data_IF_797006158237
#
_entry.id   IF_797006158237
#
_cell.length_a   1.000
_cell.length_b   1.000
_cell.length_c   1.000
_cell.angle_alpha   90.00
_cell.angle_beta   90.00
_cell.angle_gamma   90.00
#
_symmetry.space_group_name_H-M   'P 1'
#
loop_
_entity.id
_entity.type
_entity.pdbx_description
1 polymer ?
#
# COMPACT_ATOMS: atom_id res chain seq x y z
N UNK A 1 -13.23 -7.81 3.42
CA UNK A 1 -12.97 -8.57 2.79
C UNK A 1 -12.18 -9.61 3.62
N UNK A 2 -12.33 -11.37 3.62
CA UNK A 2 -12.55 -12.28 4.57
C UNK A 2 -11.90 -13.35 3.78
N UNK A 3 -11.13 -14.17 4.85
CA UNK A 3 -10.67 -15.34 4.54
C UNK A 3 -10.89 -16.71 5.89
N UNK A 4 -11.94 -16.89 5.47
CA UNK A 4 -11.81 -18.19 6.93
C UNK A 4 -11.17 -19.22 6.30
N UNK A 5 -10.74 -19.81 7.30
CA UNK A 5 -10.05 -20.84 7.34
C UNK A 5 -10.84 -21.71 8.60
N UNK A 6 -10.91 -23.22 8.20
CA UNK A 6 -11.55 -24.00 9.02
C UNK A 6 -10.59 -25.38 8.74
N UNK A 7 -10.45 -26.45 10.38
CA UNK A 7 -10.05 -27.53 9.83
C UNK A 7 -11.17 -28.70 10.36
N UNK A 8 -10.93 -29.24 9.53
CA UNK A 8 -12.41 -30.87 10.37
C UNK A 8 -10.92 -31.95 10.59
N UNK A 9 -11.30 -32.15 11.48
CA UNK A 9 -10.13 -33.37 12.23
C UNK A 9 -11.25 -34.71 12.71
N UNK A 10 -12.79 -34.56 11.36
CA UNK A 10 -13.62 -35.90 11.89
C UNK A 10 -12.92 -37.04 11.95
N UNK A 11 -12.38 -37.32 11.07
CA UNK A 11 -10.90 -38.64 10.36
C UNK A 11 -10.22 -39.05 11.81
N UNK A 12 -9.61 -37.72 11.91
CA UNK A 12 -8.48 -37.80 12.50
C UNK A 12 -8.97 -38.33 14.62
N UNK A 13 -9.76 -37.81 14.66
CA UNK A 13 -10.69 -37.90 16.20
C UNK A 13 -11.05 -39.37 15.59
N UNK A 14 -11.74 -39.92 14.91
CA UNK A 14 -12.12 -40.93 14.59
C UNK A 14 -11.14 -42.05 14.27
N UNK A 15 -10.05 -42.25 14.28
CA UNK A 15 -8.45 -42.81 14.17
C UNK A 15 -8.07 -42.88 15.24
N UNK A 16 -8.00 -42.13 15.61
CA UNK A 16 -7.34 -42.32 17.28
C UNK A 16 -8.22 -42.00 18.36
N UNK A 17 -9.38 -42.28 17.63
CA UNK A 17 -10.68 -42.21 19.23
C UNK A 17 -10.61 -41.25 20.45
N UNK A 18 -9.84 -40.09 19.95
CA UNK A 18 -9.66 -39.16 20.58
C UNK A 18 -11.33 -37.84 21.77
N UNK A 19 -11.18 -37.79 22.80
CA UNK A 19 -12.34 -37.27 23.68
C UNK A 19 -12.13 -35.92 23.12
N UNK A 20 -13.13 -35.40 23.58
CA UNK A 20 -13.45 -33.91 23.15
C UNK A 20 -12.83 -32.85 23.73
N UNK A 21 -11.35 -32.76 24.74
CA UNK A 21 -10.48 -32.64 24.99
C UNK A 21 -8.88 -32.36 24.18
N UNK A 22 -8.63 -33.32 23.77
CA UNK A 22 -7.67 -33.96 22.72
C UNK A 22 -7.82 -33.33 21.65
N UNK A 23 -9.30 -33.67 21.26
CA UNK A 23 -9.78 -32.55 19.58
C UNK A 23 -9.24 -31.36 19.68
N UNK A 24 -10.11 -30.80 21.00
CA UNK A 24 -10.11 -29.40 21.18
C UNK A 24 -8.42 -28.77 21.12
N UNK A 25 -7.49 -29.30 21.98
CA UNK A 25 -6.23 -29.27 22.18
C UNK A 25 -5.62 -29.56 20.40
N UNK A 26 -5.57 -30.84 19.87
CA UNK A 26 -5.21 -30.71 18.56
C UNK A 26 -5.68 -29.72 17.88
N UNK A 27 -7.02 -29.23 17.95
CA UNK A 27 -7.36 -27.66 16.56
C UNK A 27 -6.51 -26.95 17.22
N UNK A 28 -6.49 -26.41 18.27
CA UNK A 28 -6.05 -25.33 19.23
C UNK A 28 -4.65 -25.49 18.38
N UNK A 29 -3.99 -26.40 18.33
CA UNK A 29 -2.27 -26.82 18.15
C UNK A 29 -2.30 -26.23 16.82
N UNK A 30 -2.88 -26.62 15.34
CA UNK A 30 -2.88 -26.28 14.35
C UNK A 30 -3.46 -24.96 13.79
N UNK A 31 -4.56 -24.58 14.31
CA UNK A 31 -5.30 -23.18 14.08
C UNK A 31 -3.51 -22.40 14.63
N UNK A 32 -3.00 -22.54 15.51
CA UNK A 32 -2.25 -21.78 15.90
C UNK A 32 -0.99 -21.63 15.26
N UNK A 33 -0.42 -23.18 14.51
CA UNK A 33 0.40 -22.87 13.57
C UNK A 33 0.07 -22.37 12.64
N UNK A 34 -0.86 -22.51 11.27
CA UNK A 34 -1.50 -22.21 10.54
C UNK A 34 -1.07 -20.14 10.87
N UNK A 35 -1.91 -20.06 11.82
CA UNK A 35 -2.06 -18.16 11.97
C UNK A 35 -0.44 -17.61 11.83
N UNK A 36 0.14 -18.52 12.72
CA UNK A 36 1.76 -17.97 12.36
C UNK A 36 2.12 -18.27 10.92
N UNK A 37 2.18 -19.34 10.19
CA UNK A 37 2.95 -19.56 9.25
C UNK A 37 1.92 -18.03 8.51
N UNK A 38 0.74 -18.33 8.15
CA UNK A 38 -0.41 -17.62 7.16
C UNK A 38 0.19 -15.91 7.81
N UNK A 39 0.56 -15.48 8.65
CA UNK A 39 0.84 -14.31 8.92
C UNK A 39 2.21 -13.76 8.55
N UNK A 40 2.99 -14.83 9.08
CA UNK A 40 4.59 -14.46 8.79
C UNK A 40 5.10 -14.23 6.99
N UNK A 41 4.18 -14.76 6.28
CA UNK A 41 4.07 -14.82 4.59
C UNK A 41 3.40 -13.55 4.50
N UNK A 42 2.11 -13.17 4.48
CA UNK A 42 1.06 -12.28 4.41
C UNK A 42 2.16 -10.75 4.87
N UNK A 43 2.93 -10.85 6.17
CA UNK A 43 3.67 -10.08 6.51
C UNK A 43 4.77 -9.66 5.80
N UNK A 44 5.42 -10.68 5.09
CA UNK A 44 6.62 -10.27 4.66
C UNK A 44 6.24 -10.12 3.21
N UNK A 45 4.85 -10.23 2.42
CA UNK A 45 4.56 -9.60 1.44
C UNK A 45 4.27 -8.51 1.53
N UNK A 46 3.34 -7.94 3.02
CA UNK A 46 3.32 -6.40 3.04
C UNK A 46 4.66 -5.69 3.01
N UNK A 47 5.46 -6.45 3.69
CA UNK A 47 6.67 -5.54 4.13
C UNK A 47 7.72 -5.13 2.39
N UNK A 48 7.43 -6.75 1.50
CA UNK A 48 8.64 -6.42 0.47
C UNK A 48 7.53 -5.27 -0.75
N UNK A 49 6.30 -5.13 -1.11
CA UNK A 49 5.54 -4.89 -2.12
C UNK A 49 5.11 -3.79 -1.87
N UNK A 50 4.92 -3.34 -0.49
CA UNK A 50 3.72 -1.81 0.01
C UNK A 50 5.01 -1.12 0.48
N UNK A 51 5.05 -0.14 0.12
CA UNK A 51 6.20 0.93 1.09
C UNK A 51 5.61 2.24 1.73
N UNK A 52 4.67 2.93 1.07
CA UNK A 52 3.99 4.25 1.56
C UNK A 52 2.61 4.03 2.38
N UNK A 53 2.10 2.52 1.60
CA UNK A 53 0.44 1.94 1.99
C UNK A 53 0.60 1.00 2.79
N UNK A 54 1.97 0.75 3.44
CA UNK A 54 2.32 -0.15 4.68
C UNK A 54 1.53 -0.08 5.41
N UNK A 55 1.60 0.78 6.58
CA UNK A 55 1.14 1.55 7.24
C UNK A 55 -0.84 1.54 7.62
N UNK A 56 -1.12 2.36 6.36
CA UNK A 56 -2.26 1.96 6.45
C UNK A 56 -2.97 0.35 5.96
N UNK A 57 -2.70 -0.32 5.52
CA UNK A 57 -2.69 -1.46 5.20
C UNK A 57 -2.92 -2.46 5.86
N UNK A 58 -1.57 -2.46 6.80
CA UNK A 58 -2.00 -3.18 7.96
C UNK A 58 -2.28 -2.73 9.02
N UNK A 59 -2.78 -1.09 9.22
CA UNK A 59 -4.08 -1.05 10.12
C UNK A 59 -5.38 -1.69 10.09
N UNK A 60 -5.89 -1.89 8.60
CA UNK A 60 -7.01 -2.69 7.96
C UNK A 60 -6.64 -4.34 8.86
N UNK A 61 -5.57 -4.44 8.72
CA UNK A 61 -5.30 -6.26 8.94
C UNK A 61 -6.67 -6.77 10.27
N UNK A 62 -6.74 -7.78 10.48
CA UNK A 62 -7.40 -8.23 11.38
C UNK A 62 -7.14 -9.71 11.29
N UNK A 63 -7.35 -10.47 12.86
CA UNK A 63 -7.28 -11.64 12.73
C UNK A 63 -8.42 -12.49 14.07
N UNK A 64 -9.39 -13.00 14.04
CA UNK A 64 -10.60 -13.47 14.51
C UNK A 64 -10.25 -14.83 14.50
N UNK A 65 -10.88 -15.52 15.85
CA UNK A 65 -10.65 -17.19 16.57
C UNK A 65 -12.08 -17.20 16.84
N UNK A 66 -13.07 -17.52 15.80
CA UNK A 66 -14.37 -18.04 16.24
C UNK A 66 -14.55 -19.16 16.84
N UNK A 67 -13.61 -20.00 16.24
CA UNK A 67 -13.65 -21.13 17.35
C UNK A 67 -12.21 -22.08 17.52
N UNK A 68 -12.09 -22.76 17.93
CA UNK A 68 -10.44 -23.91 18.34
C UNK A 68 -10.31 -24.40 17.14
N UNK A 69 -11.56 -24.57 15.96
CA UNK A 69 -10.95 -24.77 14.82
C UNK A 69 -11.53 -23.70 13.58
N UNK A 70 -11.06 -22.94 13.70
CA UNK A 70 -11.73 -21.65 13.28
C UNK A 70 -10.93 -20.93 13.37
N UNK A 71 -10.51 -19.87 11.89
CA UNK A 71 -9.61 -18.38 12.18
C UNK A 71 -10.27 -17.66 10.69
N UNK A 72 -10.13 -16.94 11.05
CA UNK A 72 -10.85 -15.60 10.11
C UNK A 72 -9.51 -14.63 10.14
N UNK A 73 -8.81 -14.33 8.86
CA UNK A 73 -7.93 -13.26 8.33
C UNK A 73 -8.76 -12.34 7.50
N UNK A 74 -8.35 -10.62 7.83
CA UNK A 74 -9.19 -10.25 7.13
C UNK A 74 -8.75 -8.94 7.11
N UNK A 75 -9.52 -8.27 6.15
CA UNK A 75 -9.14 -6.47 5.99
C UNK A 75 -10.49 -5.59 6.25
N UNK A 76 -10.20 -4.80 7.45
CA UNK A 76 -11.52 -3.83 7.45
C UNK A 76 -11.35 -2.74 6.99
N UNK A 77 -12.47 -2.65 5.68
CA UNK A 77 -12.91 -1.53 4.81
C UNK A 77 -12.88 -0.10 5.95
N UNK A 78 -13.45 -0.37 6.87
CA UNK A 78 -13.73 1.00 7.84
C UNK A 78 -12.43 1.36 8.23
N UNK A 79 -11.77 0.97 8.29
CA UNK A 79 -10.06 1.37 9.04
C UNK A 79 -9.66 1.84 8.15
N UNK A 80 -9.70 0.85 6.96
CA UNK A 80 -8.76 1.43 5.63
C UNK A 80 -9.25 0.98 3.96
N UNK A 81 -9.65 2.19 3.17
CA UNK A 81 -10.12 1.26 2.28
C UNK A 81 -9.36 1.25 1.19
N UNK A 82 -8.57 1.86 1.40
CA UNK A 82 -7.08 1.38 0.71
C UNK A 82 -6.53 0.04 0.43
N UNK A 83 -6.73 -0.39 1.62
CA UNK A 83 -6.64 -1.82 2.09
C UNK A 83 -7.15 -2.68 0.96
N UNK A 84 -8.51 -2.52 0.71
CA UNK A 84 -8.95 -3.17 -0.37
C UNK A 84 -8.80 -2.93 -1.76
N UNK A 85 -8.25 -1.50 -1.95
CA UNK A 85 -8.43 -1.08 -3.77
C UNK A 85 -6.78 -1.48 -3.65
N UNK A 86 -5.63 -2.01 -2.99
CA UNK A 86 -4.34 -2.57 -2.80
C UNK A 86 -4.62 -4.13 -3.12
N UNK A 87 -5.69 -5.05 -2.36
CA UNK A 87 -6.13 -6.28 -2.65
C UNK A 87 -6.57 -6.62 -4.19
N UNK A 88 -7.91 -5.98 -4.44
CA UNK A 88 -8.43 -6.41 -5.44
C UNK A 88 -8.38 -5.66 -6.86
N UNK A 89 -7.63 -4.32 -6.71
CA UNK A 89 -7.53 -3.21 -7.15
C UNK A 89 -8.50 -2.22 -8.00
N UNK A 90 -8.00 -0.92 -8.11
CA UNK A 90 -9.13 -0.40 -8.41
C UNK A 90 -9.17 0.80 -10.16
N UNK A 91 -10.21 0.44 -10.69
CA UNK A 91 -10.50 0.96 -11.81
C UNK A 91 -9.88 2.65 -12.03
N UNK A 92 -9.59 3.53 -13.38
CA UNK A 92 -9.37 4.59 -12.84
C UNK A 92 -10.28 5.34 -12.44
N UNK A 93 -9.58 6.62 -11.65
CA UNK A 93 -11.01 7.41 -11.15
C UNK A 93 -10.74 8.82 -10.83
N UNK A 94 -11.21 9.59 -10.55
CA UNK A 94 -11.31 10.66 -10.57
C UNK A 94 -10.73 11.20 -8.59
N UNK A 95 -9.40 12.03 -8.65
CA UNK A 95 -9.10 12.00 -7.39
C UNK A 95 -10.10 13.54 -6.74
N UNK A 96 -10.53 14.06 -7.45
CA UNK A 96 -10.87 15.76 -6.96
C UNK A 96 -12.04 15.52 -6.00
N UNK A 97 -13.06 14.74 -6.41
CA UNK A 97 -14.12 14.55 -5.08
C UNK A 97 -13.45 13.79 -3.46
N UNK A 98 -12.52 13.31 -3.52
CA UNK A 98 -11.63 12.76 -2.33
C UNK A 98 -10.74 13.87 -1.62
N UNK A 99 -10.09 14.80 -2.64
CA UNK A 99 -9.28 15.86 -2.37
C UNK A 99 -10.19 16.93 -1.58
N UNK A 100 -11.42 17.29 -2.13
CA UNK A 100 -12.48 18.44 -1.83
C UNK A 100 -13.08 17.60 -0.55
N UNK A 101 -13.14 16.59 0.08
CA UNK A 101 -13.30 15.66 1.34
C UNK A 101 -12.40 15.97 2.30
N UNK A 102 -11.14 15.95 2.19
CA UNK A 102 -9.81 15.96 2.68
C UNK A 102 -10.26 17.04 3.82
N UNK A 103 -9.52 16.83 5.17
CA UNK A 103 -9.37 18.06 5.99
C UNK A 103 -8.34 18.99 6.01
N UNK A 104 -7.07 18.93 4.58
CA UNK A 104 -6.56 19.83 4.37
C UNK A 104 -6.89 20.82 3.30
N UNK A 105 -8.10 20.45 3.30
CA UNK A 105 -8.88 20.92 1.78
C UNK A 105 -9.31 22.72 2.46
N UNK A 106 -9.19 23.43 1.81
CA UNK A 106 -8.98 25.02 1.98
C UNK A 106 -9.83 25.75 1.69
N UNK A 107 -10.90 26.65 2.09
CA UNK A 107 -11.90 27.46 1.35
C UNK A 107 -10.95 28.23 0.67
N UNK A 108 -11.43 28.96 -0.25
CA UNK A 108 -10.70 30.21 -0.58
C UNK A 108 -11.26 31.14 -0.58
N UNK A 109 -10.24 32.25 -0.82
CA UNK A 109 -10.13 33.60 -0.11
C UNK A 109 -11.66 34.72 -0.25
N UNK A 110 -12.02 34.61 -0.96
CA UNK A 110 -13.43 34.86 -1.85
C UNK A 110 -14.64 34.20 -1.41
N UNK A 111 -14.80 33.27 -0.43
CA UNK A 111 -15.76 32.40 0.37
C UNK A 111 -16.23 31.74 -0.88
N UNK A 112 -15.83 31.55 -2.06
CA UNK A 112 -16.48 30.33 -3.23
C UNK A 112 -15.79 29.59 -3.84
N UNK A 113 -16.01 28.59 -3.43
CA UNK A 113 -14.96 27.34 -3.52
C UNK A 113 -13.89 26.80 -2.54
N UNK A 114 -13.00 25.77 -3.27
CA UNK A 114 -12.35 25.19 -2.31
C UNK A 114 -10.78 25.01 -3.24
N UNK A 115 -10.02 24.80 -2.48
CA UNK A 115 -8.80 24.57 -2.83
C UNK A 115 -7.86 23.49 -1.73
N UNK A 116 -6.96 22.29 -2.70
CA UNK A 116 -5.90 21.86 -1.70
C UNK A 116 -4.56 21.91 -2.38
N UNK A 117 -3.37 22.03 -1.54
CA UNK A 117 -2.22 22.10 -2.80
C UNK A 117 -1.56 20.55 -1.59
N UNK A 118 -1.25 19.67 -2.67
CA UNK A 118 -0.49 18.62 -2.99
C UNK A 118 0.59 18.51 -3.21
N UNK A 119 1.17 18.03 -2.11
CA UNK A 119 3.17 18.02 -2.20
C UNK A 119 3.56 16.42 -2.93
N UNK A 120 4.32 16.70 -3.93
CA UNK A 120 5.11 15.35 -4.70
C UNK A 120 6.90 15.73 -4.01
N UNK A 121 6.99 14.40 -3.32
CA UNK A 121 8.23 13.84 -2.96
C UNK A 121 9.03 13.31 -3.63
N UNK A 122 10.47 13.99 -4.11
CA UNK A 122 11.15 13.86 -5.08
C UNK A 122 12.19 13.13 -4.48
N UNK A 123 12.94 11.51 -4.80
CA UNK A 123 13.77 11.17 -4.41
C UNK A 123 15.08 11.89 -4.56
N UNK A 124 16.32 11.94 -4.00
CA UNK A 124 17.41 12.77 -4.50
C UNK A 124 18.67 11.53 -5.06
N UNK A 125 19.48 11.78 -5.73
CA UNK A 125 20.05 10.62 -6.45
C UNK A 125 20.93 9.65 -5.44
N UNK A 126 21.04 10.22 -4.28
CA UNK A 126 21.67 9.45 -2.90
C UNK A 126 21.10 8.49 -2.13
N UNK A 127 19.47 9.08 -2.63
CA UNK A 127 18.04 7.89 -1.90
C UNK A 127 18.36 6.54 -1.81
N UNK A 128 18.84 6.27 -3.43
CA UNK A 128 19.46 5.03 -4.43
C UNK A 128 20.07 4.00 -3.09
N UNK A 129 20.89 4.53 -2.49
CA UNK A 129 22.27 3.48 -2.08
C UNK A 129 21.24 2.94 -1.18
N UNK A 130 20.15 3.26 -0.35
CA UNK A 130 19.36 2.61 0.70
C UNK A 130 18.04 2.32 0.70
N UNK A 131 17.78 2.06 -0.81
CA UNK A 131 16.24 1.44 -0.61
C UNK A 131 15.58 1.82 -2.51
N UNK A 132 15.39 0.48 -2.45
CA UNK A 132 14.98 -0.01 -4.31
C UNK A 132 13.51 1.20 -4.65
N UNK A 133 12.92 2.04 -3.18
CA UNK A 133 11.77 2.57 -3.22
C UNK A 133 10.97 3.65 -4.07
N UNK A 134 11.87 4.09 -4.83
CA UNK A 134 12.00 5.13 -5.52
C UNK A 134 11.06 5.02 -7.20
N UNK A 135 10.20 4.89 -7.63
CA UNK A 135 10.67 4.64 -9.36
C UNK A 135 10.81 5.58 -10.44
N UNK A 136 11.21 6.81 -9.91
CA UNK A 136 11.52 7.66 -10.45
C UNK A 136 12.65 8.66 -9.34
N UNK A 137 13.78 8.55 -10.15
CA UNK A 137 15.19 9.37 -9.32
C UNK A 137 14.85 11.00 -10.35
N UNK A 138 15.69 11.70 -9.20
CA UNK A 138 15.79 13.51 -9.46
C UNK A 138 17.26 13.15 -10.20
N UNK A 139 17.43 13.53 -11.55
CA UNK A 139 18.65 13.88 -12.06
C UNK A 139 19.63 14.69 -11.35
N UNK A 140 20.69 13.88 -11.69
CA UNK A 140 22.03 15.07 -10.53
C UNK A 140 21.80 16.25 -10.76
N UNK A 141 21.89 17.04 -12.05
CA UNK A 141 21.81 18.02 -12.70
C UNK A 141 20.30 19.16 -11.49
N UNK A 142 19.03 18.02 -12.09
CA UNK A 142 18.26 18.76 -11.15
C UNK A 142 18.81 19.02 -9.76
N UNK A 143 19.11 17.85 -9.23
CA UNK A 143 19.56 17.55 -7.81
C UNK A 143 20.31 19.30 -7.27
N UNK A 144 21.47 19.16 -8.05
CA UNK A 144 22.19 20.07 -7.80
C UNK A 144 21.82 22.07 -7.91
N UNK A 145 20.95 22.08 -8.85
CA UNK A 145 20.10 23.32 -9.10
C UNK A 145 19.17 23.26 -8.18
N UNK A 146 18.47 22.42 -7.42
CA UNK A 146 17.30 22.59 -6.73
C UNK A 146 18.49 23.00 -4.83
N UNK A 147 19.56 22.24 -4.51
CA UNK A 147 20.19 22.16 -3.39
C UNK A 147 20.91 23.72 -3.41
N UNK A 148 20.90 24.31 -4.46
CA UNK A 148 21.81 25.57 -4.17
C UNK A 148 20.80 26.78 -4.45
N UNK A 149 19.30 26.60 -4.78
CA UNK A 149 18.56 27.54 -5.16
C UNK A 149 17.81 27.79 -3.71
N UNK A 150 17.52 28.86 -3.60
CA UNK A 150 16.83 29.13 -2.18
C UNK A 150 15.37 29.93 -2.19
N UNK A 151 15.37 29.65 -3.79
CA UNK A 151 13.49 29.55 -4.22
C UNK A 151 13.50 28.40 -5.12
N UNK A 152 12.08 28.34 -5.60
CA UNK A 152 11.21 27.16 -6.27
C UNK A 152 12.30 27.24 -7.46
N UNK A 153 12.61 26.36 -8.35
CA UNK A 153 13.03 26.43 -9.49
C UNK A 153 12.03 26.57 -10.72
N UNK A 154 12.32 27.96 -11.21
CA UNK A 154 11.36 27.97 -12.43
C UNK A 154 11.92 27.18 -13.61
N UNK A 155 10.45 27.12 -14.61
CA UNK A 155 11.12 26.32 -15.84
C UNK A 155 11.84 26.42 -16.39
N UNK A 156 12.41 28.10 -16.62
CA UNK A 156 13.64 28.84 -17.39
C UNK A 156 14.74 27.95 -16.55
N UNK A 157 14.74 27.66 -15.31
CA UNK A 157 16.29 27.63 -14.88
C UNK A 157 16.47 25.84 -15.04
N UNK A 158 15.77 25.17 -15.30
CA UNK A 158 15.36 23.54 -15.84
C UNK A 158 16.37 23.29 -16.99
N UNK A 159 17.63 22.54 -17.40
CA UNK A 159 17.70 21.87 -18.25
C UNK A 159 16.42 21.65 -19.35
N UNK A 160 17.48 22.25 -20.68
CA UNK A 160 16.04 21.83 -21.50
C UNK A 160 14.94 20.68 -21.76
N UNK A 161 15.74 19.97 -21.68
CA UNK A 161 15.03 18.26 -21.82
C UNK A 161 13.99 18.26 -20.05
N UNK A 162 14.14 19.34 -19.55
CA UNK A 162 13.43 19.17 -18.29
C UNK A 162 12.47 19.91 -17.97
N UNK A 163 12.29 21.09 -19.27
CA UNK A 163 11.56 22.05 -19.72
C UNK A 163 9.95 21.62 -20.14
N UNK A 164 10.18 19.75 -20.70
CA UNK A 164 8.75 19.86 -21.76
C UNK A 164 7.27 19.64 -20.47
N UNK A 165 6.69 19.87 -20.75
CA UNK A 165 5.31 19.26 -20.17
C UNK A 165 4.59 18.27 -20.55
N UNK A 166 4.30 17.41 -19.45
CA UNK A 166 4.22 15.96 -19.23
C UNK A 166 2.88 15.73 -19.82
N UNK A 167 2.28 14.84 -21.36
CA UNK A 167 1.39 14.11 -21.53
C UNK A 167 0.90 13.04 -21.07
N UNK A 168 -0.31 13.18 -20.18
CA UNK A 168 -0.85 12.08 -20.14
C UNK A 168 -2.16 11.35 -20.95
N UNK A 169 -1.04 10.54 -21.90
CA UNK A 169 -1.97 10.01 -22.74
C UNK A 169 -3.03 9.18 -22.14
N UNK A 170 -3.96 8.98 -23.21
CA UNK A 170 -5.26 7.95 -23.01
C UNK A 170 -4.72 6.28 -22.59
N UNK A 171 -5.06 5.95 -21.55
CA UNK A 171 -4.27 4.47 -21.68
C UNK A 171 -5.79 3.57 -22.38
N UNK A 172 -5.19 2.97 -23.13
CA UNK A 172 -6.39 2.06 -23.66
C UNK A 172 -6.24 0.97 -23.18
N UNK A 173 -6.99 0.36 -21.88
CA UNK A 173 -7.40 -0.96 -21.58
C UNK A 173 -8.70 -1.16 -21.35
N UNK A 174 -8.58 -1.96 -22.08
CA UNK A 174 -10.26 -2.73 -22.75
C UNK A 174 -11.05 -1.88 -21.10
N UNK A 175 -12.07 -1.33 -21.39
CA UNK A 175 -13.28 -0.75 -20.58
C UNK A 175 -12.83 -0.05 -19.60
N UNK A 176 -11.02 1.03 -19.85
CA UNK A 176 -10.63 1.84 -18.99
C UNK A 176 -10.05 2.75 -19.47
N UNK A 177 -10.65 3.52 -19.73
CA UNK A 177 -10.63 5.12 -20.70
C UNK A 177 -9.99 6.41 -19.33
N UNK A 178 -8.82 6.59 -19.69
CA UNK A 178 -8.46 7.83 -18.68
C UNK A 178 -8.18 8.94 -19.26
N UNK A 179 -8.64 10.12 -19.79
CA UNK A 179 -9.08 10.86 -20.27
C UNK A 179 -7.38 11.77 -20.48
N UNK A 180 -7.08 12.21 -22.01
CA UNK A 180 -5.65 12.44 -22.07
C UNK A 180 -5.76 13.97 -21.37
N UNK A 181 -4.17 14.67 -21.13
CA UNK A 181 -4.46 15.42 -20.37
C UNK A 181 -2.80 16.37 -20.33
N UNK A 182 -2.43 17.31 -20.60
CA UNK A 182 -1.56 18.00 -21.08
C UNK A 182 -1.22 18.56 -19.33
N UNK A 183 0.00 18.45 -19.06
CA UNK A 183 0.36 18.97 -17.30
C UNK A 183 0.78 20.36 -17.59
N UNK A 184 0.16 21.33 -16.70
CA UNK A 184 0.67 23.31 -16.83
C UNK A 184 1.93 23.25 -16.28
N UNK A 185 2.48 22.51 -16.10
CA UNK A 185 3.55 22.19 -14.89
C UNK A 185 4.99 21.57 -15.52
N UNK A 186 5.76 22.03 -16.05
CA UNK A 186 6.99 20.73 -15.85
C UNK A 186 7.53 19.96 -14.74
N UNK A 187 7.64 18.78 -14.86
CA UNK A 187 8.07 17.64 -14.10
C UNK A 187 8.45 18.44 -12.32
N UNK A 188 9.69 19.10 -12.66
CA UNK A 188 10.44 19.27 -11.39
C UNK A 188 10.22 21.10 -11.72
N UNK A 189 9.24 21.59 -11.99
CA UNK A 189 9.15 23.19 -12.08
C UNK A 189 8.04 23.52 -10.63
N UNK A 190 8.64 24.30 -9.87
CA UNK A 190 8.74 24.65 -8.22
C UNK A 190 8.88 23.62 -7.22
N UNK A 191 10.03 22.98 -7.62
CA UNK A 191 10.52 22.15 -6.88
C UNK A 191 11.41 22.48 -5.76
N UNK A 192 11.33 22.82 -4.47
CA UNK A 192 12.03 23.57 -3.58
C UNK A 192 12.86 22.31 -2.57
N UNK A 193 13.40 22.67 -2.07
CA UNK A 193 14.16 22.12 -0.61
C UNK A 193 13.45 22.23 0.44
N UNK A 194 12.45 21.45 1.02
CA UNK A 194 12.16 21.86 2.69
C UNK A 194 13.19 21.41 3.84
N UNK A 195 13.26 22.38 4.32
CA UNK A 195 14.43 22.32 5.81
C UNK A 195 13.51 21.51 6.50
N UNK A 196 14.49 19.92 7.22
CA UNK A 196 13.92 19.15 7.81
C UNK A 196 14.30 19.38 9.32
N UNK A 197 13.27 19.43 10.50
CA UNK A 197 13.94 19.13 11.73
C UNK A 197 14.72 18.45 12.01
N UNK A 198 14.96 17.29 11.46
CA UNK A 198 15.59 16.16 12.00
C UNK A 198 17.08 15.83 10.86
N UNK A 199 18.10 15.27 11.44
CA UNK A 199 19.26 15.12 10.12
C UNK A 199 19.04 13.81 9.17
N UNK A 200 18.23 12.56 9.82
CA UNK A 200 18.11 11.77 9.20
C UNK A 200 17.43 12.22 8.00
N UNK A 201 16.00 12.42 8.02
CA UNK A 201 14.89 13.07 7.49
C UNK A 201 16.15 13.76 5.86
N UNK A 202 16.86 14.31 6.71
CA UNK A 202 17.67 15.56 5.47
C UNK A 202 18.65 14.55 4.59
N UNK A 203 19.24 13.65 4.94
CA UNK A 203 19.51 12.36 4.19
C UNK A 203 18.60 11.63 3.12
N UNK A 204 17.37 11.59 2.63
CA UNK A 204 16.43 10.80 2.62
C UNK A 204 15.37 11.82 1.00
N UNK A 205 15.91 13.30 1.16
CA UNK A 205 15.41 14.34 0.46
C UNK A 205 14.42 14.84 0.74
N UNK A 206 14.40 16.28 1.31
CA UNK A 206 12.86 17.03 1.19
C UNK A 206 12.92 17.66 0.37
N UNK A 207 12.92 17.39 -1.24
CA UNK A 207 12.66 18.32 -2.44
C UNK A 207 11.31 17.99 -2.81
N UNK A 208 10.28 18.75 -3.25
CA UNK A 208 8.73 18.81 -3.06
C UNK A 208 9.03 19.64 -4.48
N UNK A 209 7.58 19.32 -4.97
CA UNK A 209 6.84 20.12 -5.88
C UNK A 209 5.65 20.20 -5.53
N UNK A 210 4.70 21.55 -5.48
CA UNK A 210 3.24 21.66 -5.20
C UNK A 210 2.84 21.79 -5.98
N UNK A 211 1.45 20.86 -6.22
CA UNK A 211 0.10 21.07 -7.18
C UNK A 211 -1.00 21.50 -6.62
N UNK A 212 -1.32 22.40 -6.98
CA UNK A 212 -3.07 22.99 -6.49
C UNK A 212 -4.09 22.45 -6.96
N UNK A 213 -4.81 21.58 -6.37
CA UNK A 213 -6.30 21.17 -7.11
C UNK A 213 -7.53 22.18 -6.60
N UNK A 214 -8.48 22.41 -7.03
CA UNK A 214 -9.65 22.91 -6.93
C UNK A 214 -10.72 22.66 -7.33
N UNK A 215 -11.95 23.24 -7.03
CA UNK A 215 -13.43 23.05 -7.99
C UNK A 215 -12.87 23.64 -9.49
N UNK A 216 -12.19 24.56 -9.97
CA UNK A 216 -12.11 25.51 -10.99
C UNK A 216 -10.61 24.50 -11.72
N UNK A 217 -10.48 23.80 -11.37
CA UNK A 217 -8.90 22.51 -11.77
C UNK A 217 -10.04 22.00 -13.17
N UNK A 218 -9.20 22.02 -14.36
CA UNK A 218 -9.73 21.04 -15.09
C UNK A 218 -9.90 19.91 -15.21
N UNK A 219 -11.45 19.32 -15.50
CA UNK A 219 -11.74 17.80 -15.28
C UNK A 219 -11.25 16.64 -15.19
N UNK A 220 -10.17 16.99 -16.46
CA UNK A 220 -9.39 16.01 -16.49
C UNK A 220 -7.80 15.50 -15.89
N UNK A 221 -7.37 16.41 -14.79
CA UNK A 221 -6.16 16.74 -14.48
C UNK A 221 -5.87 16.39 -13.39
N UNK A 222 -6.81 15.64 -12.71
CA UNK A 222 -6.59 14.57 -11.69
C UNK A 222 -7.02 13.14 -11.51
N UNK A 223 -6.63 12.55 -12.71
CA UNK A 223 -7.27 11.30 -13.08
C UNK A 223 -5.68 10.04 -11.94
N UNK A 224 -6.20 9.63 -11.73
CA UNK A 224 -5.72 7.75 -11.15
C UNK A 224 -5.98 6.88 -12.11
N UNK A 225 -4.98 6.47 -12.35
CA UNK A 225 -4.70 5.07 -13.72
C UNK A 225 -5.30 4.33 -13.27
N UNK A 226 -5.49 3.70 -11.91
CA UNK A 226 -6.13 2.61 -11.55
C UNK A 226 -5.00 2.43 -10.69
N UNK A 227 -5.27 0.70 -9.88
CA UNK A 227 -4.24 0.50 -8.75
C UNK A 227 -4.31 -0.59 -9.39
N UNK A 228 -3.62 -1.92 -9.57
CA UNK A 228 -3.49 -3.21 -10.44
C UNK A 228 -3.34 -3.80 -8.65
N UNK A 229 -4.43 -4.75 -8.76
CA UNK A 229 -4.92 -5.92 -7.80
C UNK A 229 -3.43 -6.60 -7.23
N UNK A 230 -3.14 -6.25 -5.97
CA UNK A 230 -1.77 -7.10 -5.25
C UNK A 230 -1.88 -8.59 -4.87
N UNK A 231 -3.17 -8.83 -4.52
CA UNK A 231 -3.62 -10.20 -4.15
C UNK A 231 -2.95 -10.75 -2.81
N UNK A 232 -2.68 -9.92 -2.08
CA UNK A 232 -1.31 -9.88 -0.91
C UNK A 232 -2.02 -11.54 -0.37
N UNK A 233 -3.14 -11.40 -0.20
CA UNK A 233 -3.94 -12.27 0.83
C UNK A 233 -4.04 -13.94 0.38
N UNK A 234 -4.03 -13.59 -0.96
CA UNK A 234 -4.39 -15.24 -1.74
C UNK A 234 -3.08 -15.73 -2.07
N UNK A 235 -2.03 -14.74 -2.18
CA UNK A 235 -0.63 -15.13 -2.18
C UNK A 235 0.04 -15.76 -1.18
N UNK A 236 -0.38 -15.15 0.13
CA UNK A 236 -0.06 -15.39 1.05
C UNK A 236 -0.37 -16.76 1.56
N UNK A 237 -1.54 -16.77 1.30
CA UNK A 237 -2.33 -18.02 1.25
C UNK A 237 -1.75 -19.23 0.83
N UNK A 238 -1.25 -19.34 -0.61
CA UNK A 238 -0.52 -19.86 -1.94
C UNK A 238 1.08 -20.33 -0.82
N UNK A 239 1.81 -19.33 -0.73
CA UNK A 239 2.51 -19.40 0.02
C UNK A 239 2.75 -20.29 1.55
N UNK A 240 1.70 -20.51 2.24
CA UNK A 240 1.64 -20.90 3.77
C UNK A 240 1.56 -22.24 3.43
N UNK A 241 1.32 -22.87 2.35
CA UNK A 241 1.58 -24.25 2.86
C UNK A 241 0.65 -25.14 3.53
N UNK A 242 -1.05 -24.52 3.59
CA UNK A 242 -1.68 -24.68 5.05
C UNK A 242 -1.33 -26.17 5.47
N UNK A 243 -2.19 -27.25 4.21
CA UNK A 243 -2.33 -28.31 4.32
C UNK A 243 -0.93 -29.21 5.02
N UNK A 244 0.05 -28.81 4.71
CA UNK A 244 1.44 -29.17 5.14
C UNK A 244 1.93 -28.63 6.22
N UNK A 245 1.27 -27.54 6.65
CA UNK A 245 1.75 -27.17 8.04
C UNK A 245 0.53 -27.50 9.48
N UNK A 246 -0.50 -27.63 8.70
CA UNK A 246 -1.56 -29.02 9.56
C UNK A 246 -1.10 -29.84 9.42
N UNK A 247 -0.65 -30.70 8.80
CA UNK A 247 -0.13 -32.24 9.08
C UNK A 247 0.91 -32.25 9.70
N UNK A 248 2.12 -31.25 9.54
CA UNK A 248 3.27 -31.30 10.38
C UNK A 248 2.56 -30.87 12.15
N UNK A 249 1.30 -30.27 12.50
CA UNK A 249 1.13 -29.77 13.62
C UNK A 249 0.14 -30.99 14.20
N UNK A 250 -0.51 -31.78 13.43
CA UNK A 250 -1.15 -32.73 13.99
C UNK A 250 -0.50 -34.36 14.19
N UNK A 251 0.74 -34.09 13.47
CA UNK A 251 1.76 -35.43 14.03
C UNK A 251 2.34 -34.98 15.32
N UNK A 252 3.12 -33.84 15.34
CA UNK A 252 3.71 -33.60 16.55
C UNK A 252 2.54 -33.58 18.05
N UNK A 253 1.75 -32.63 17.90
CA UNK A 253 0.48 -33.19 18.72
C UNK A 253 0.24 -34.29 19.38
N UNK A 254 -0.03 -35.23 18.30
CA UNK A 254 -0.61 -36.34 18.80
C UNK A 254 0.71 -36.99 19.46
N UNK A 255 1.80 -37.02 18.95
CA UNK A 255 2.90 -37.85 19.80
C UNK A 255 3.16 -37.33 21.01
N UNK A 256 2.69 -35.75 20.81
CA UNK A 256 2.55 -35.40 22.74
C UNK A 256 1.32 -35.73 23.49
N UNK A 257 0.38 -36.28 22.68
CA UNK A 257 -1.23 -37.01 23.31
C UNK A 257 -1.12 -38.44 23.55
N UNK A 258 -0.16 -38.94 22.55
CA UNK A 258 -0.04 -40.36 23.13
C UNK A 258 1.32 -40.79 23.80
N UNK A 259 2.16 -40.28 24.15
CA UNK A 259 2.87 -40.18 25.19
C UNK A 259 2.69 -39.91 27.06
N UNK A 260 1.73 -39.33 27.34
CA UNK A 260 0.96 -38.86 28.31
C UNK A 260 0.24 -40.42 29.03
#
# INVERSE_FOLDING_TARGET
MSLPIRIDLSDVVAEFNLDENSANMLGAAIIDRVVQEYSSKWQNLINKELKQSREEYLRAVYIERPSSLEVVFGLSVRESPLALMVEEGASPFDEKPGFQKSSKAKQKKNGLGWYLTVPFRHATPQAIAESEIFKSIMPQSIYDLAKNSPKPLKRSDLPSEHQILGVRKEINIPGLKVPEYVHKAAKYEGLVRVKAESSEIEKRGNYFTFRRVSDTSDPNSWWNGGITAKRLMDRALEAAEIDKVASMAIDETLEQLLNR
#
